data_IF_520382823486
#
_entry.id   IF_520382823486
#
_cell.length_a   1.000
_cell.length_b   1.000
_cell.length_c   1.000
_cell.angle_alpha   90.00
_cell.angle_beta   90.00
_cell.angle_gamma   90.00
#
_symmetry.space_group_name_H-M   'P 1'
#
loop_
_entity.id
_entity.type
_entity.pdbx_description
1 polymer ?
#
# COMPACT_ATOMS: atom_id res chain seq x y z
N UNK A 1 19.93 -11.22 -6.44
CA UNK A 1 19.03 -10.86 -5.87
C UNK A 1 18.60 -9.31 -6.09
N UNK A 2 17.54 -8.48 -6.01
CA UNK A 2 17.37 -7.19 -6.29
C UNK A 2 18.28 -6.61 -5.17
N UNK A 3 18.48 -5.29 -5.67
CA UNK A 3 19.63 -4.29 -5.02
C UNK A 3 18.21 -3.67 -3.55
N UNK A 4 16.79 -3.29 -4.09
CA UNK A 4 15.81 -3.19 -3.21
C UNK A 4 14.62 -3.42 -3.63
N UNK A 5 13.47 -3.12 -2.65
CA UNK A 5 12.01 -3.61 -3.23
C UNK A 5 11.52 -2.34 -2.90
N UNK A 6 10.49 -1.65 -3.95
CA UNK A 6 9.63 -0.48 -3.95
C UNK A 6 8.05 -1.38 -4.27
N UNK A 7 7.56 -1.63 -2.94
CA UNK A 7 5.97 -1.71 -3.10
C UNK A 7 5.44 -0.80 -3.21
N UNK A 8 4.60 -0.77 -4.28
CA UNK A 8 3.10 0.68 -3.53
C UNK A 8 2.22 -0.05 -3.77
N UNK A 9 1.27 0.40 -2.26
CA UNK A 9 0.06 0.00 -1.61
C UNK A 9 -0.30 1.25 -1.56
N UNK A 10 -2.15 1.26 -1.34
CA UNK A 10 -2.71 1.86 -1.12
C UNK A 10 -2.86 2.44 0.20
N UNK A 11 -3.40 3.79 0.60
CA UNK A 11 -4.50 4.07 1.88
C UNK A 11 -5.02 3.05 2.26
N UNK A 12 -6.11 2.41 1.30
CA UNK A 12 -6.91 1.45 1.55
C UNK A 12 -6.53 0.08 2.87
N UNK A 13 -5.54 0.19 3.09
CA UNK A 13 -4.99 -0.56 4.32
C UNK A 13 -5.17 -0.05 4.99
N UNK A 14 -5.18 0.99 5.81
CA UNK A 14 -5.74 1.66 6.97
C UNK A 14 -7.04 1.21 7.26
N UNK A 15 -8.12 0.88 5.96
CA UNK A 15 -9.40 0.36 6.32
C UNK A 15 -10.45 1.68 6.98
N UNK A 16 -10.26 2.95 6.54
CA UNK A 16 -10.91 4.08 6.91
C UNK A 16 -11.87 4.62 5.34
N UNK A 17 -12.75 4.77 5.86
CA UNK A 17 -13.44 5.35 5.12
C UNK A 17 -13.30 6.81 4.67
N UNK A 18 -12.85 7.57 6.21
CA UNK A 18 -12.93 8.61 5.40
C UNK A 18 -11.39 9.43 6.74
N UNK A 19 -10.20 9.86 6.16
CA UNK A 19 -9.60 10.55 7.21
C UNK A 19 -8.56 11.63 6.81
N UNK A 20 -8.45 12.31 7.34
CA UNK A 20 -6.93 13.53 6.94
C UNK A 20 -5.75 13.18 7.76
N UNK A 21 -4.91 13.28 7.00
CA UNK A 21 -3.38 13.50 7.80
C UNK A 21 -3.33 11.62 8.51
N UNK A 22 -3.91 10.89 7.80
CA UNK A 22 -3.73 9.68 8.68
C UNK A 22 -2.01 8.91 8.60
N UNK A 23 -1.57 9.03 9.75
CA UNK A 23 -0.14 8.63 10.30
C UNK A 23 0.17 7.42 9.67
N UNK A 24 1.60 6.79 9.38
CA UNK A 24 1.62 5.65 9.00
C UNK A 24 2.11 4.63 9.99
N UNK A 25 1.83 5.06 10.96
CA UNK A 25 2.33 4.45 12.43
C UNK A 25 0.33 3.91 13.13
N UNK A 26 -0.82 4.40 12.11
CA UNK A 26 -2.17 3.96 12.33
C UNK A 26 -2.22 2.62 12.18
N UNK A 27 -3.64 1.81 12.49
CA UNK A 27 -3.58 0.74 12.93
C UNK A 27 -4.43 0.42 11.17
N UNK A 28 -3.76 -0.87 10.65
CA UNK A 28 -4.31 -1.52 9.83
C UNK A 28 -5.32 -2.29 9.57
N UNK A 29 -6.43 -1.46 9.65
CA UNK A 29 -8.07 -1.45 9.97
C UNK A 29 -8.80 -2.42 9.12
N UNK A 30 -8.29 -2.71 7.24
CA UNK A 30 -8.98 -2.95 6.15
C UNK A 30 -9.70 -4.53 6.23
N UNK A 31 -10.96 -4.18 5.78
CA UNK A 31 -12.20 -4.97 5.81
C UNK A 31 -12.90 -5.75 4.60
N UNK A 32 -12.35 -4.65 3.45
CA UNK A 32 -13.11 -5.35 1.79
C UNK A 32 -11.60 -6.33 1.76
N UNK A 33 -12.45 -7.09 0.32
CA UNK A 33 -10.92 -8.31 -0.11
C UNK A 33 -9.79 -7.54 -0.72
N UNK A 34 -9.83 -5.87 -1.28
CA UNK A 34 -9.00 -5.79 -1.95
C UNK A 34 -7.82 -5.06 -0.80
N UNK A 35 -8.18 -4.38 0.21
CA UNK A 35 -7.33 -3.51 1.25
C UNK A 35 -6.96 -5.28 2.06
N UNK A 36 -7.53 -6.08 2.72
CA UNK A 36 -6.96 -7.02 2.91
C UNK A 36 -5.66 -7.49 2.09
N UNK A 37 -6.16 -7.85 0.80
CA UNK A 37 -4.93 -8.21 -0.17
C UNK A 37 -3.38 -7.42 -0.07
N UNK A 38 -3.37 -6.18 -0.31
CA UNK A 38 -2.97 -5.26 -0.14
C UNK A 38 -2.02 -5.26 1.16
N UNK A 39 -2.29 -5.23 2.77
CA UNK A 39 -1.96 -5.77 4.02
C UNK A 39 -1.45 -7.10 4.08
N UNK A 40 -1.86 -8.07 3.01
CA UNK A 40 -0.65 -9.21 2.75
C UNK A 40 0.26 -9.03 1.98
N UNK A 41 0.05 -7.85 1.10
CA UNK A 41 1.20 -7.81 -0.01
C UNK A 41 2.32 -7.25 1.15
N UNK A 42 2.02 -6.31 1.81
CA UNK A 42 3.04 -5.93 2.77
C UNK A 42 3.67 -6.30 3.87
N UNK A 43 3.23 -7.17 4.58
CA UNK A 43 3.50 -8.38 5.68
C UNK A 43 4.57 -9.42 4.61
N UNK A 44 4.22 -10.14 3.26
CA UNK A 44 5.26 -10.74 2.79
C UNK A 44 6.47 -10.11 2.46
N UNK A 45 6.43 -8.55 1.90
CA UNK A 45 7.23 -7.86 1.37
C UNK A 45 8.03 -7.55 2.73
N UNK A 46 7.51 -7.45 3.79
CA UNK A 46 8.69 -7.11 4.60
C UNK A 46 9.13 -8.66 5.10
N UNK A 47 8.12 -9.50 5.25
CA UNK A 47 9.55 -11.00 5.91
C UNK A 47 9.76 -11.30 5.15
N UNK A 48 9.73 -10.94 3.35
CA UNK A 48 11.23 -11.61 2.59
C UNK A 48 12.16 -10.48 2.50
N UNK A 49 12.01 -9.48 2.81
CA UNK A 49 12.99 -8.29 2.77
C UNK A 49 13.66 -8.45 4.24
N UNK A 50 12.99 -9.02 4.88
CA UNK A 50 14.13 -9.08 6.05
C UNK A 50 15.09 -10.51 6.55
N UNK A 51 14.06 -11.22 5.74
CA UNK A 51 14.98 -12.75 5.18
C UNK A 51 16.36 -12.79 4.47
N UNK A 52 15.88 -11.83 3.65
CA UNK A 52 16.94 -11.50 2.60
C UNK A 52 18.55 -10.62 2.86
N UNK A 53 17.63 -9.70 3.77
CA UNK A 53 18.70 -8.95 4.30
C UNK A 53 18.90 -7.79 2.20
N UNK A 54 17.74 -7.39 2.31
CA UNK A 54 17.51 -6.46 1.19
C UNK A 54 16.61 -5.56 1.40
N UNK A 55 17.02 -4.16 1.36
CA UNK A 55 16.00 -3.01 1.69
C UNK A 55 14.63 -3.02 1.32
N UNK A 56 13.43 -2.55 1.67
CA UNK A 56 12.36 -2.44 1.24
C UNK A 56 11.95 -0.91 1.42
N UNK A 57 11.25 -0.51 0.90
CA UNK A 57 10.16 1.04 1.07
C UNK A 57 8.75 0.28 0.55
N UNK A 58 7.61 0.76 1.41
CA UNK A 58 6.32 0.23 1.36
C UNK A 58 5.66 1.65 1.05
N UNK A 59 5.58 2.02 -0.14
CA UNK A 59 4.64 3.63 -0.29
C UNK A 59 3.05 3.08 -0.45
N UNK A 60 2.44 3.82 1.15
CA UNK A 60 1.17 3.80 0.90
C UNK A 60 0.30 5.09 0.07
N UNK A 61 -0.21 5.30 -1.17
CA UNK A 61 -0.32 6.46 -2.06
C UNK A 61 -1.73 6.64 -1.79
N UNK A 62 -2.26 7.48 -1.65
CA UNK A 62 -4.24 8.08 -1.78
C UNK A 62 -4.14 7.51 -3.22
N UNK A 63 -5.50 8.52 -3.55
CA UNK A 63 -5.84 8.18 -5.26
C UNK A 63 -4.56 9.00 -5.86
N UNK A 64 -4.08 8.26 -6.98
CA UNK A 64 -3.49 8.74 -7.98
C UNK A 64 -4.11 9.43 -8.95
N UNK A 65 -3.88 10.65 -9.39
CA UNK A 65 -4.47 11.14 -10.54
C UNK A 65 -3.27 11.98 -11.83
N UNK A 66 -3.57 11.69 -12.70
CA UNK A 66 -2.76 12.49 -14.05
C UNK A 66 -3.62 12.74 -15.58
N UNK A 67 -3.01 13.02 -16.64
CA UNK A 67 -3.41 13.10 -17.17
C UNK A 67 -3.43 11.98 -18.21
N UNK A 68 -4.82 11.57 -19.31
CA UNK A 68 -5.04 10.36 -19.65
C UNK A 68 -4.54 9.01 -18.92
N UNK A 69 -4.57 9.13 -17.61
CA UNK A 69 -4.48 7.81 -16.71
C UNK A 69 -5.98 6.87 -16.47
N UNK A 70 -5.23 5.82 -16.96
CA UNK A 70 -6.66 4.62 -17.41
C UNK A 70 -6.91 4.09 -15.94
N UNK A 71 -6.71 4.92 -14.87
CA UNK A 71 -6.87 4.22 -13.30
C UNK A 71 -8.14 4.86 -12.84
N UNK A 72 -8.11 4.55 -11.70
CA UNK A 72 -9.58 5.01 -10.71
C UNK A 72 -10.36 5.93 -10.81
N UNK A 73 -9.79 6.79 -11.37
CA UNK A 73 -10.51 8.21 -11.28
C UNK A 73 -11.37 8.04 -12.52
N UNK A 74 -11.57 7.22 -13.48
CA UNK A 74 -12.85 7.00 -14.38
C UNK A 74 -13.80 6.06 -14.04
N UNK A 75 -13.23 5.17 -13.00
CA UNK A 75 -14.60 4.32 -12.40
C UNK A 75 -15.12 4.69 -11.05
N UNK A 76 -15.01 6.38 -10.75
CA UNK A 76 -15.80 6.89 -9.70
C UNK A 76 -17.12 7.48 -10.37
#
# INVERSE_FOLDING_TARGET
MPEAIILISPVAVFGQDKGEHIAEKSELEAKDPYGLSKQAAEELTRIWSRNHQVPAAILRLPLIAGPDAPGNLGAM
#
